data_IF_877221225958
#
_entry.id   IF_877221225958
#
_cell.length_a   1.000
_cell.length_b   1.000
_cell.length_c   1.000
_cell.angle_alpha   90.00
_cell.angle_beta   90.00
_cell.angle_gamma   90.00
#
_symmetry.space_group_name_H-M   'P 1'
#
loop_
_entity.id
_entity.type
_entity.pdbx_description
1 polymer ?
#
# COMPACT_ATOMS: atom_id res chain seq x y z
N UNK A 1 23.48 52.05 -13.66
CA UNK A 1 21.99 52.47 -14.00
C UNK A 1 21.00 50.87 -14.21
N UNK A 2 20.73 50.59 -13.48
CA UNK A 2 19.91 49.76 -13.42
C UNK A 2 18.39 49.79 -14.35
N UNK A 3 17.40 49.09 -14.56
CA UNK A 3 16.25 49.07 -15.17
C UNK A 3 15.91 47.78 -15.70
N UNK A 4 15.25 46.46 -15.35
CA UNK A 4 13.98 46.03 -16.08
C UNK A 4 13.74 45.18 -14.69
N UNK A 5 13.27 45.34 -13.90
CA UNK A 5 11.84 44.80 -13.12
C UNK A 5 10.76 45.93 -13.37
N UNK A 6 9.98 45.08 -14.11
CA UNK A 6 8.37 44.52 -14.39
C UNK A 6 8.23 43.66 -14.49
N UNK A 7 8.24 42.35 -14.28
CA UNK A 7 7.43 40.70 -14.59
C UNK A 7 7.07 40.27 -13.21
N UNK A 8 6.86 41.15 -12.14
CA UNK A 8 6.21 40.16 -10.80
C UNK A 8 5.11 41.03 -10.43
N UNK A 9 3.92 41.58 -11.57
CA UNK A 9 2.91 42.35 -11.02
C UNK A 9 1.90 41.85 -11.59
N UNK A 10 1.85 40.67 -12.42
CA UNK A 10 0.85 40.36 -13.48
C UNK A 10 -0.01 38.91 -12.99
N UNK A 11 -0.18 38.51 -11.87
CA UNK A 11 -0.82 37.33 -12.17
C UNK A 11 -1.26 37.39 -10.37
N UNK A 12 -1.39 38.29 -9.71
CA UNK A 12 -2.26 38.70 -8.30
C UNK A 12 -3.62 39.00 -8.37
N UNK A 13 -4.45 39.10 -9.97
CA UNK A 13 -5.65 39.75 -9.82
C UNK A 13 -6.44 38.75 -10.33
N UNK A 14 -7.15 37.53 -9.55
CA UNK A 14 -8.03 36.70 -10.41
C UNK A 14 -8.68 35.69 -8.91
N UNK A 15 -8.92 36.71 -7.89
CA UNK A 15 -10.19 36.03 -7.27
C UNK A 15 -10.94 37.45 -6.92
N UNK A 16 -11.94 37.43 -7.71
CA UNK A 16 -12.90 38.46 -7.80
C UNK A 16 -14.38 37.78 -7.10
N UNK A 17 -14.88 38.06 -6.51
CA UNK A 17 -15.40 38.15 -5.66
C UNK A 17 -16.58 37.94 -5.97
N UNK A 18 -17.61 36.52 -6.19
CA UNK A 18 -19.10 36.15 -6.34
C UNK A 18 -19.77 35.90 -5.24
N UNK A 19 -20.63 36.84 -4.53
CA UNK A 19 -21.65 36.71 -3.83
C UNK A 19 -22.79 36.52 -4.60
N UNK A 20 -23.38 35.40 -4.57
CA UNK A 20 -24.82 35.11 -5.20
C UNK A 20 -25.81 35.00 -3.60
N UNK A 21 -26.50 34.81 -3.65
CA UNK A 21 -27.93 34.24 -3.88
C UNK A 21 -28.75 35.14 -4.78
N UNK A 22 -29.63 34.98 -6.37
CA UNK A 22 -30.63 34.70 -6.69
C UNK A 22 -31.68 33.92 -6.38
N UNK A 23 -32.79 34.60 -6.13
CA UNK A 23 -33.81 33.85 -5.81
C UNK A 23 -34.21 32.87 -6.43
N UNK A 24 -33.95 31.93 -6.29
CA UNK A 24 -34.48 30.53 -7.17
C UNK A 24 -35.64 29.73 -6.15
N UNK A 25 -36.92 29.54 -6.65
CA UNK A 25 -37.70 28.61 -6.37
C UNK A 25 -36.81 26.93 -6.57
N UNK A 26 -36.21 26.82 -5.05
CA UNK A 26 -36.32 25.90 -5.19
C UNK A 26 -37.10 24.54 -4.97
N UNK A 27 -37.84 24.20 -5.61
CA UNK A 27 -38.76 22.79 -6.08
C UNK A 27 -38.11 21.61 -4.87
N UNK A 28 -38.72 21.95 -3.22
CA UNK A 28 -38.54 21.24 -2.38
C UNK A 28 -38.55 19.40 -2.60
N UNK A 29 -37.12 18.70 -3.07
CA UNK A 29 -37.41 17.50 -3.15
C UNK A 29 -37.71 16.70 -2.18
N UNK A 30 -39.38 16.31 -2.10
CA UNK A 30 -39.69 15.29 -1.26
C UNK A 30 -38.94 14.46 -1.02
N UNK A 31 -38.28 14.33 0.05
CA UNK A 31 -37.48 13.29 0.36
C UNK A 31 -38.22 12.02 0.82
N UNK A 32 -38.09 10.98 0.02
CA UNK A 32 -38.37 9.85 0.34
C UNK A 32 -37.77 9.44 1.83
N UNK A 33 -38.34 9.64 2.79
CA UNK A 33 -38.67 9.05 4.58
C UNK A 33 -38.05 7.60 4.50
N UNK A 34 -37.34 6.83 4.72
CA UNK A 34 -37.05 5.23 3.81
C UNK A 34 -37.02 5.26 5.74
N UNK A 35 -38.10 4.69 5.98
CA UNK A 35 -38.10 3.96 7.63
C UNK A 35 -37.05 3.98 8.00
N UNK A 36 -36.93 4.23 9.29
CA UNK A 36 -35.33 3.84 9.84
C UNK A 36 -35.87 1.96 10.59
N UNK A 37 -35.18 1.45 10.32
CA UNK A 37 -35.72 0.17 10.54
C UNK A 37 -35.69 0.20 12.08
N UNK A 38 -36.91 -0.70 12.72
CA UNK A 38 -37.59 -0.88 14.37
C UNK A 38 -35.36 -1.26 15.06
N UNK A 39 -35.48 -0.64 15.90
CA UNK A 39 -33.97 -1.35 17.12
C UNK A 39 -34.11 -2.78 16.60
N UNK A 40 -35.23 -3.83 16.85
CA UNK A 40 -35.74 -5.11 17.20
C UNK A 40 -35.40 -5.58 15.32
N UNK A 41 -35.71 -4.90 14.18
CA UNK A 41 -35.73 -5.82 13.27
C UNK A 41 -34.42 -6.80 13.31
N UNK A 42 -35.40 -7.92 13.07
CA UNK A 42 -34.53 -8.69 12.59
C UNK A 42 -33.54 -8.68 11.28
N UNK A 43 -32.45 -8.47 11.55
CA UNK A 43 -31.30 -8.06 10.42
C UNK A 43 -31.03 -9.97 10.12
N UNK A 44 -31.53 -10.71 9.36
CA UNK A 44 -31.25 -11.78 8.96
C UNK A 44 -30.21 -11.70 8.09
N UNK A 45 -28.78 -11.98 9.07
CA UNK A 45 -27.43 -12.48 8.15
C UNK A 45 -27.27 -13.78 7.69
N UNK A 46 -27.65 -13.62 6.69
CA UNK A 46 -27.60 -15.44 5.89
C UNK A 46 -28.56 -16.55 6.58
N UNK A 47 -28.01 -17.67 5.86
CA UNK A 47 -28.18 -19.01 6.15
C UNK A 47 -27.53 -19.25 7.02
N UNK A 48 -26.56 -18.61 7.90
CA UNK A 48 -25.37 -19.14 8.48
C UNK A 48 -24.39 -19.24 7.89
N UNK A 49 -24.14 -19.81 6.37
CA UNK A 49 -23.23 -20.10 5.73
C UNK A 49 -22.38 -19.04 5.30
N UNK A 50 -20.96 -19.14 5.61
CA UNK A 50 -20.87 -17.90 5.11
C UNK A 50 -19.79 -18.42 3.99
N UNK A 51 -20.24 -18.00 2.81
CA UNK A 51 -19.54 -18.14 1.29
C UNK A 51 -18.26 -18.14 1.42
N UNK A 52 -17.16 -19.32 1.16
CA UNK A 52 -16.34 -19.38 0.78
C UNK A 52 -16.17 -18.69 -0.63
N UNK A 53 -14.74 -17.49 0.14
CA UNK A 53 -14.86 -16.23 -1.03
C UNK A 53 -13.40 -17.08 -1.93
N UNK A 54 -13.98 -16.94 -3.29
CA UNK A 54 -12.69 -17.60 -3.88
C UNK A 54 -11.14 -16.43 -3.86
N UNK A 55 -10.98 -16.08 -3.40
CA UNK A 55 -10.12 -14.57 -3.13
C UNK A 55 -9.35 -15.64 -2.01
N UNK A 56 -9.85 -15.93 -0.87
CA UNK A 56 -9.47 -16.30 0.05
C UNK A 56 -8.80 -17.43 -0.30
N UNK A 57 -9.96 -18.40 -0.63
CA UNK A 57 -9.40 -19.49 -0.90
C UNK A 57 -7.95 -19.78 -2.48
N UNK A 58 -7.41 -18.66 -2.80
CA UNK A 58 -6.58 -18.29 -3.79
C UNK A 58 -5.57 -17.55 -2.70
N UNK A 59 -5.84 -16.67 -1.88
CA UNK A 59 -4.31 -17.00 -0.71
C UNK A 59 -4.22 -17.72 0.08
N UNK A 60 -5.43 -18.52 0.72
CA UNK A 60 -4.55 -19.40 1.15
C UNK A 60 -3.21 -20.84 0.26
N UNK A 61 -4.27 -20.82 -0.93
CA UNK A 61 -2.70 -21.53 -1.45
C UNK A 61 -1.59 -20.92 -2.17
N UNK A 62 -1.84 -19.82 -2.25
CA UNK A 62 -0.69 -18.66 -2.57
C UNK A 62 0.46 -19.08 -1.22
N UNK A 63 0.39 -18.91 0.04
CA UNK A 63 0.84 -19.06 1.22
C UNK A 63 0.99 -20.42 1.61
N UNK A 64 0.30 -21.36 0.96
CA UNK A 64 0.59 -22.74 1.14
C UNK A 64 1.56 -23.11 0.25
N UNK A 65 1.47 -22.81 -1.12
CA UNK A 65 2.39 -22.97 -2.06
C UNK A 65 3.85 -22.44 -1.80
N UNK A 66 4.02 -20.78 -1.23
CA UNK A 66 4.77 -19.97 -0.76
C UNK A 66 5.76 -21.61 0.36
N UNK A 67 5.15 -21.37 1.46
CA UNK A 67 5.79 -22.84 2.46
C UNK A 67 6.62 -24.28 1.96
N UNK A 68 5.93 -24.53 0.79
CA UNK A 68 6.60 -25.47 0.39
C UNK A 68 7.74 -25.90 -0.46
N UNK A 69 8.46 -24.79 -0.60
CA UNK A 69 10.00 -24.76 -0.98
C UNK A 69 10.50 -23.66 -0.36
N UNK A 70 12.05 -23.83 -0.43
CA UNK A 70 12.55 -21.96 -0.78
C UNK A 70 12.62 -21.35 -1.66
N UNK A 71 12.41 -20.01 -1.22
CA UNK A 71 12.96 -19.34 0.05
C UNK A 71 11.56 -19.21 1.01
N UNK A 72 10.61 -19.35 0.83
CA UNK A 72 9.39 -19.35 2.33
C UNK A 72 8.72 -17.95 2.00
N UNK A 73 9.34 -17.63 0.69
CA UNK A 73 8.74 -15.78 0.59
C UNK A 73 7.93 -15.89 -0.15
N UNK A 74 6.63 -15.22 -0.06
CA UNK A 74 5.67 -14.62 -0.83
C UNK A 74 6.04 -13.55 -1.71
N UNK A 75 5.98 -13.45 -2.80
CA UNK A 75 6.40 -12.50 -3.59
C UNK A 75 5.28 -11.60 -3.84
N UNK A 76 5.36 -10.29 -4.43
CA UNK A 76 4.04 -9.22 -5.04
C UNK A 76 3.90 -9.37 -6.56
N UNK A 77 2.64 -9.89 -6.94
CA UNK A 77 2.18 -9.37 -7.91
C UNK A 77 2.19 -8.15 -8.13
N UNK A 78 2.26 -7.80 -9.74
CA UNK A 78 1.78 -6.52 -10.66
C UNK A 78 3.05 -5.67 -10.31
N UNK A 79 4.42 -6.05 -10.08
CA UNK A 79 5.24 -4.68 -9.62
C UNK A 79 5.44 -4.56 -11.17
N UNK A 80 6.55 -3.46 -11.29
CA UNK A 80 7.18 -3.29 -12.41
C UNK A 80 8.25 -4.21 -12.91
N UNK A 81 8.94 -4.25 -13.90
CA UNK A 81 10.43 -5.04 -14.24
C UNK A 81 11.61 -4.87 -13.13
N UNK A 82 11.50 -3.78 -12.74
CA UNK A 82 13.07 -3.36 -11.64
C UNK A 82 12.17 -3.43 -10.16
N UNK A 83 11.06 -3.31 -9.92
CA UNK A 83 10.94 -4.00 -8.52
C UNK A 83 10.66 -5.65 -8.35
N UNK A 84 10.10 -6.11 -9.32
CA UNK A 84 10.17 -7.23 -9.15
C UNK A 84 11.41 -7.66 -9.71
N UNK A 85 12.89 -7.72 -10.01
CA UNK A 85 14.21 -7.48 -10.16
C UNK A 85 14.12 -7.82 -8.61
N UNK A 86 14.05 -6.74 -8.03
CA UNK A 86 14.37 -6.20 -6.24
C UNK A 86 13.88 -6.99 -5.36
N UNK A 87 12.73 -7.44 -5.70
CA UNK A 87 12.28 -8.75 -4.42
C UNK A 87 12.79 -9.89 -4.81
N UNK A 88 13.42 -10.45 -6.16
CA UNK A 88 13.46 -11.68 -6.46
C UNK A 88 14.88 -11.41 -5.88
N UNK A 89 15.70 -10.46 -6.33
CA UNK A 89 17.15 -10.28 -5.46
C UNK A 89 17.38 -10.91 -3.94
N UNK A 90 16.33 -10.33 -3.31
CA UNK A 90 15.75 -9.95 -1.90
C UNK A 90 15.45 -11.56 -1.25
N UNK A 91 14.97 -12.23 -2.19
CA UNK A 91 14.49 -13.42 -2.12
C UNK A 91 15.59 -14.31 -1.88
N UNK A 92 16.40 -14.49 -2.70
CA UNK A 92 17.99 -15.40 -3.54
C UNK A 92 19.03 -14.50 -2.24
N UNK A 93 18.78 -14.11 -1.37
CA UNK A 93 19.85 -13.68 -0.85
C UNK A 93 19.69 -14.48 0.88
N UNK A 94 20.57 -15.06 0.69
CA UNK A 94 21.26 -16.37 1.95
C UNK A 94 20.97 -15.30 3.62
N UNK A 95 21.54 -13.55 3.52
CA UNK A 95 20.91 -12.59 4.76
C UNK A 95 19.67 -12.73 4.84
N UNK A 96 18.92 -12.60 4.33
CA UNK A 96 17.29 -12.46 4.22
C UNK A 96 16.76 -14.35 4.25
N UNK A 97 17.39 -15.35 3.54
CA UNK A 97 17.07 -16.60 4.36
C UNK A 97 17.17 -17.25 5.48
N UNK A 98 17.82 -16.94 6.30
CA UNK A 98 17.40 -17.02 7.58
C UNK A 98 16.78 -16.20 8.26
N UNK A 99 16.10 -15.62 8.02
CA UNK A 99 15.02 -15.39 8.78
C UNK A 99 13.64 -15.44 8.49
N UNK A 100 13.67 -16.57 7.46
CA UNK A 100 12.50 -17.17 6.76
C UNK A 100 12.61 -18.86 7.65
N UNK A 101 13.41 -18.81 8.45
CA UNK A 101 13.31 -20.24 9.48
C UNK A 101 13.59 -19.98 11.02
N UNK A 102 13.21 -20.67 11.76
CA UNK A 102 13.41 -20.35 12.87
C UNK A 102 15.25 -21.22 13.25
N UNK A 103 15.49 -21.20 14.37
CA UNK A 103 16.84 -21.80 14.95
C UNK A 103 16.51 -23.53 14.92
N UNK A 104 15.52 -24.12 14.96
CA UNK A 104 15.18 -26.00 14.70
C UNK A 104 14.73 -25.90 13.43
N UNK A 105 15.11 -24.71 12.40
CA UNK A 105 14.87 -24.85 11.03
C UNK A 105 13.00 -24.99 10.46
N UNK A 106 12.63 -24.63 11.12
CA UNK A 106 11.27 -24.75 11.05
C UNK A 106 10.57 -23.51 10.27
N UNK A 107 9.58 -23.59 8.91
CA UNK A 107 9.79 -22.72 7.86
C UNK A 107 8.84 -21.47 8.55
N UNK A 108 9.00 -19.91 8.01
CA UNK A 108 8.16 -19.22 8.91
C UNK A 108 8.31 -18.59 7.48
N UNK A 109 6.43 -18.41 7.12
CA UNK A 109 5.77 -17.60 6.32
C UNK A 109 6.32 -16.30 5.94
N UNK A 110 7.36 -15.66 4.97
CA UNK A 110 7.64 -14.13 5.16
C UNK A 110 6.55 -14.05 3.95
N UNK A 111 6.42 -12.46 3.61
CA UNK A 111 5.58 -11.66 2.85
C UNK A 111 6.95 -10.62 2.36
N UNK A 112 6.64 -10.31 0.81
CA UNK A 112 7.16 -9.03 0.25
C UNK A 112 5.90 -7.76 0.73
N UNK A 113 5.95 -7.22 1.25
CA UNK A 113 4.78 -5.58 1.68
C UNK A 113 5.04 -4.84 0.67
N UNK A 114 6.31 -4.19 0.71
CA UNK A 114 6.26 -3.17 -0.03
C UNK A 114 7.66 -3.09 -0.97
N UNK A 115 8.29 -2.49 -2.11
CA UNK A 115 9.22 -2.06 -2.81
C UNK A 115 8.65 -0.67 -3.69
N UNK A 116 10.02 0.16 -3.12
CA UNK A 116 9.99 1.74 -3.14
C UNK A 116 11.37 2.16 -2.89
N UNK A 117 11.66 3.43 -3.65
CA UNK A 117 13.29 3.79 -3.04
C UNK A 117 13.15 4.35 -2.09
N UNK A 118 14.56 3.85 -1.40
CA UNK A 118 14.75 3.88 0.05
C UNK A 118 14.19 5.71 0.71
N UNK A 119 14.27 5.59 2.20
CA UNK A 119 13.39 6.61 2.53
C UNK A 119 14.75 7.04 3.79
N UNK A 120 15.21 8.04 4.11
CA UNK A 120 16.24 8.81 4.56
C UNK A 120 16.37 7.90 6.28
N UNK A 121 17.43 7.68 6.54
CA UNK A 121 17.94 6.82 7.16
C UNK A 121 18.21 4.81 7.03
N UNK A 122 17.57 4.72 5.59
CA UNK A 122 17.56 3.08 4.98
C UNK A 122 18.95 2.82 4.66
N UNK A 123 19.77 3.91 4.19
CA UNK A 123 21.07 3.73 3.55
C UNK A 123 22.30 4.30 4.67
N UNK A 124 23.34 3.31 4.92
CA UNK A 124 24.18 4.21 6.03
C UNK A 124 24.92 4.80 5.16
N UNK A 125 25.32 5.73 5.41
CA UNK A 125 26.54 7.19 5.15
C UNK A 125 27.21 6.70 4.11
N UNK A 126 28.20 5.72 4.13
CA UNK A 126 29.07 5.24 2.73
C UNK A 126 28.64 4.49 1.57
N UNK A 127 26.77 4.07 1.82
CA UNK A 127 26.03 3.76 0.90
C UNK A 127 25.09 4.92 -0.21
N UNK A 128 25.22 6.04 0.70
CA UNK A 128 24.35 7.33 -0.09
C UNK A 128 24.60 7.20 -0.98
N UNK A 129 26.00 7.84 -1.10
CA UNK A 129 26.63 8.05 -2.77
C UNK A 129 26.71 7.52 -3.63
N UNK A 130 26.34 6.35 -3.53
CA UNK A 130 26.06 4.57 -4.42
C UNK A 130 24.57 4.27 -5.02
N UNK A 131 23.91 5.10 -3.67
CA UNK A 131 22.33 5.14 -4.20
C UNK A 131 21.84 6.40 -4.49
N UNK A 132 21.74 6.72 -5.53
CA UNK A 132 21.50 8.00 -6.00
C UNK A 132 20.08 7.50 -6.81
N UNK A 133 19.22 8.25 -6.11
CA UNK A 133 17.36 8.80 -6.56
C UNK A 133 17.43 7.65 -7.64
N UNK A 134 16.45 6.39 -7.53
CA UNK A 134 16.03 5.81 -8.96
C UNK A 134 17.40 4.95 -9.25
N UNK A 135 18.36 4.48 -8.42
CA UNK A 135 19.10 3.72 -8.53
C UNK A 135 18.66 2.54 -7.18
N UNK A 136 18.77 2.67 -5.92
CA UNK A 136 18.19 2.02 -5.33
C UNK A 136 16.85 1.62 -4.82
N UNK A 137 16.61 0.27 -4.23
CA UNK A 137 15.05 0.45 -3.84
C UNK A 137 15.20 -0.89 -2.26
N UNK A 138 14.36 -0.24 -1.76
CA UNK A 138 14.20 -1.28 -0.62
C UNK A 138 12.98 -1.62 -0.53
N UNK A 139 13.07 -3.26 -0.47
CA UNK A 139 12.18 -4.05 -0.19
C UNK A 139 12.26 -4.96 1.65
N UNK A 140 10.56 -4.12 1.94
CA UNK A 140 10.38 -4.37 2.94
C UNK A 140 9.22 -5.67 3.04
N UNK A 141 10.67 -7.22 3.89
CA UNK A 141 9.98 -8.12 4.13
C UNK A 141 9.06 -8.50 5.56
N UNK A 142 7.92 -8.58 5.65
CA UNK A 142 7.22 -9.13 7.10
C UNK A 142 7.22 -10.83 7.59
N UNK A 143 7.20 -11.20 8.51
CA UNK A 143 7.48 -12.31 8.84
C UNK A 143 6.61 -12.89 9.76
N UNK A 144 5.48 -13.39 9.29
CA UNK A 144 4.33 -13.28 9.96
C UNK A 144 4.17 -13.71 11.17
N UNK A 145 5.21 -15.27 11.44
CA UNK A 145 4.51 -16.00 12.53
C UNK A 145 5.88 -15.06 14.39
N UNK A 146 6.65 -14.13 13.63
CA UNK A 146 7.23 -13.87 14.46
C UNK A 146 6.73 -11.74 14.62
N UNK A 147 6.26 -11.59 13.60
CA UNK A 147 5.32 -10.42 13.70
C UNK A 147 6.46 -8.74 13.48
N UNK A 148 7.44 -9.65 12.73
CA UNK A 148 8.52 -8.47 12.33
C UNK A 148 8.72 -8.02 11.05
N UNK A 149 9.22 -6.45 10.82
CA UNK A 149 9.41 -6.61 9.65
C UNK A 149 11.03 -6.18 9.61
N UNK A 150 11.33 -6.67 8.28
CA UNK A 150 13.29 -6.45 7.78
C UNK A 150 13.39 -5.74 6.27
N UNK A 151 14.01 -4.78 6.07
CA UNK A 151 14.42 -4.51 4.87
C UNK A 151 15.75 -4.46 4.26
#
# INVERSE_FOLDING_TARGET
>A
MTIIIPLLLLLLSACATVSSPGVGVVANPTTKVVPRPAADALVVLGDGVTPDLPEVAAERERRRAALQAAPFILLRDGLDERADAAQRAVAHDVRHQHHTRTLAGQRLLTEVMHVAPPRPGDLPPNLVTQCPPDACLRVLLYVYPTNTTLS
#
